data_IF_617559973307
#
_entry.id   IF_617559973307
#
_cell.length_a   1.000
_cell.length_b   1.000
_cell.length_c   1.000
_cell.angle_alpha   90.00
_cell.angle_beta   90.00
_cell.angle_gamma   90.00
#
_symmetry.space_group_name_H-M   'P 1'
#
loop_
_entity.id
_entity.type
_entity.pdbx_description
1 polymer ?
#
# COMPACT_ATOMS: atom_id res chain seq x y z
N UNK A 1 19.36 9.31 -8.40
CA UNK A 1 18.73 10.15 -9.05
C UNK A 1 18.78 10.87 -10.31
N UNK A 2 19.71 10.82 -11.04
CA UNK A 2 19.92 12.02 -11.80
C UNK A 2 19.44 11.06 -13.42
N UNK A 3 19.53 9.64 -13.42
CA UNK A 3 19.23 8.94 -14.71
C UNK A 3 17.50 9.66 -15.51
N UNK A 4 16.87 10.37 -14.69
CA UNK A 4 15.25 10.75 -14.54
C UNK A 4 14.81 12.28 -14.84
N UNK A 5 15.97 13.03 -14.64
CA UNK A 5 16.28 14.13 -14.57
C UNK A 5 16.58 15.21 -16.49
N UNK A 6 16.06 15.17 -17.09
CA UNK A 6 16.03 15.65 -18.52
C UNK A 6 15.20 16.78 -19.01
N UNK A 7 15.72 18.32 -18.75
CA UNK A 7 15.65 19.46 -19.34
C UNK A 7 14.31 19.64 -20.58
N UNK A 8 14.45 18.36 -21.52
CA UNK A 8 14.92 17.82 -22.82
C UNK A 8 13.14 16.88 -23.29
N UNK A 9 13.06 16.62 -22.39
CA UNK A 9 11.59 15.44 -22.13
C UNK A 9 10.69 16.18 -21.32
N UNK A 10 9.49 16.28 -22.12
CA UNK A 10 8.01 16.55 -21.71
C UNK A 10 7.44 15.42 -20.84
N UNK A 11 7.62 13.95 -20.93
CA UNK A 11 7.73 12.99 -20.36
C UNK A 11 8.68 11.94 -19.35
N UNK A 12 7.95 11.87 -18.20
CA UNK A 12 9.42 11.10 -17.44
C UNK A 12 9.65 9.38 -17.88
N UNK A 13 8.57 8.94 -18.57
CA UNK A 13 8.76 7.91 -19.10
C UNK A 13 8.17 7.92 -20.83
N UNK A 14 9.08 7.15 -21.68
CA UNK A 14 8.51 6.81 -23.14
C UNK A 14 6.74 6.58 -23.17
N UNK A 15 6.10 6.55 -23.82
CA UNK A 15 5.07 6.38 -23.74
C UNK A 15 5.01 5.00 -24.18
N UNK A 16 4.19 3.75 -23.51
CA UNK A 16 4.04 2.58 -24.20
C UNK A 16 2.50 2.30 -24.13
N UNK A 17 2.19 1.43 -25.29
CA UNK A 17 1.44 1.03 -25.45
C UNK A 17 0.58 0.00 -24.09
N UNK A 18 -0.54 0.27 -24.29
CA UNK A 18 -1.52 -0.44 -22.85
C UNK A 18 -1.29 -2.12 -22.90
N UNK A 19 -1.21 -2.82 -24.17
CA UNK A 19 -1.24 -3.98 -24.77
C UNK A 19 0.33 -4.95 -24.34
N UNK A 20 1.02 -3.42 -24.54
CA UNK A 20 2.42 -4.06 -24.32
C UNK A 20 3.05 -4.08 -22.81
N UNK A 21 2.30 -2.73 -22.34
CA UNK A 21 2.46 -2.83 -20.54
C UNK A 21 1.46 -4.15 -20.01
N UNK A 22 0.74 -4.36 -20.30
CA UNK A 22 0.37 -5.57 -19.76
C UNK A 22 1.16 -6.94 -20.39
N UNK A 23 1.59 -7.10 -21.67
CA UNK A 23 2.84 -7.98 -21.89
C UNK A 23 3.38 -8.22 -20.65
N UNK A 24 3.88 -7.33 -20.61
CA UNK A 24 5.25 -7.13 -19.29
C UNK A 24 5.18 -7.44 -18.28
N UNK A 25 3.73 -6.93 -17.90
CA UNK A 25 3.37 -7.56 -16.22
C UNK A 25 3.45 -9.29 -16.24
N UNK A 26 2.78 -9.52 -17.14
CA UNK A 26 3.04 -10.91 -17.40
C UNK A 26 4.23 -11.56 -17.19
N UNK A 27 4.78 -11.20 -18.16
CA UNK A 27 6.28 -11.69 -18.67
C UNK A 27 6.92 -11.50 -16.93
N UNK A 28 6.70 -10.64 -16.46
CA UNK A 28 7.58 -10.31 -14.91
C UNK A 28 6.65 -11.28 -14.18
N UNK A 29 5.21 -11.70 -14.16
CA UNK A 29 4.65 -12.72 -13.28
C UNK A 29 5.40 -14.19 -13.33
N UNK A 30 5.17 -14.28 -14.35
CA UNK A 30 5.83 -15.64 -14.88
C UNK A 30 7.19 -16.11 -14.91
N UNK A 31 7.97 -14.61 -14.64
CA UNK A 31 9.71 -14.50 -14.11
C UNK A 31 9.75 -14.70 -12.72
N UNK A 32 8.93 -14.32 -11.95
CA UNK A 32 8.59 -14.07 -10.51
C UNK A 32 8.17 -15.35 -9.78
N UNK A 33 7.86 -16.25 -10.79
CA UNK A 33 6.61 -17.52 -10.07
C UNK A 33 5.24 -16.87 -9.04
N UNK A 34 4.84 -15.70 -9.45
CA UNK A 34 3.90 -15.55 -8.89
C UNK A 34 2.09 -15.96 -9.12
N UNK A 35 1.55 -16.82 -8.91
CA UNK A 35 0.18 -17.79 -9.03
C UNK A 35 -0.83 -16.83 -9.80
N UNK A 36 -0.83 -15.31 -8.88
CA UNK A 36 -2.30 -14.19 -9.26
C UNK A 36 -1.96 -13.13 -10.88
N UNK A 37 -2.36 -12.98 -11.18
CA UNK A 37 -2.55 -12.29 -12.53
C UNK A 37 -1.91 -10.95 -11.92
N UNK A 38 -0.43 -10.50 -12.53
CA UNK A 38 -0.28 -9.06 -12.06
C UNK A 38 -0.88 -7.73 -12.83
N UNK A 39 -1.44 -7.10 -12.14
CA UNK A 39 -2.07 -5.78 -13.01
C UNK A 39 -1.67 -4.42 -12.02
N UNK A 40 -1.84 -3.82 -12.54
CA UNK A 40 -1.46 -2.06 -11.83
C UNK A 40 -2.39 -2.21 -10.68
N UNK A 41 -3.77 -2.83 -10.68
CA UNK A 41 -4.45 -2.49 -9.26
C UNK A 41 -3.98 -3.47 -7.84
N UNK A 42 -3.34 -4.96 -8.54
CA UNK A 42 -3.24 -5.93 -8.04
C UNK A 42 -1.64 -5.41 -7.10
N UNK A 43 -0.62 -4.60 -7.95
CA UNK A 43 -0.03 -3.23 -7.41
C UNK A 43 -0.19 -2.43 -6.21
N UNK A 44 -0.96 -1.93 -6.52
CA UNK A 44 -1.58 -0.68 -5.80
C UNK A 44 -2.38 -1.35 -4.51
N UNK A 45 -3.01 -2.68 -4.37
CA UNK A 45 -3.69 -3.38 -3.11
C UNK A 45 -2.23 -3.42 -2.65
N UNK A 46 -1.38 -4.11 -3.02
CA UNK A 46 -0.33 -4.57 -2.04
C UNK A 46 0.70 -3.30 -1.51
N UNK A 47 0.61 -2.46 -2.51
CA UNK A 47 1.42 -0.77 -1.63
C UNK A 47 0.50 -0.87 -0.57
N UNK A 48 -1.10 -0.45 -0.58
CA UNK A 48 -1.57 -0.23 0.12
C UNK A 48 -1.88 -1.17 1.58
N UNK A 49 -1.61 -2.38 1.69
CA UNK A 49 -1.95 -3.27 2.42
C UNK A 49 -0.35 -3.46 3.47
N UNK A 50 0.18 -4.69 2.20
CA UNK A 50 1.59 -4.76 2.89
C UNK A 50 2.49 -3.84 3.02
N UNK A 51 2.66 -2.97 2.37
CA UNK A 51 3.96 -2.14 2.76
C UNK A 51 3.68 -0.83 3.24
N UNK A 52 2.43 -0.54 3.39
CA UNK A 52 1.91 0.67 3.96
C UNK A 52 0.86 0.41 5.73
N UNK A 53 0.21 -0.14 5.22
CA UNK A 53 -1.08 -0.21 6.51
C UNK A 53 -0.46 -1.52 7.91
N UNK A 54 0.15 -2.23 7.00
CA UNK A 54 1.14 -3.14 7.90
C UNK A 54 2.05 -2.72 8.28
N UNK A 55 2.82 -1.45 7.84
CA UNK A 55 4.28 -1.16 8.54
C UNK A 55 3.16 0.28 9.30
N UNK A 56 2.32 0.40 9.76
CA UNK A 56 1.67 1.00 10.96
C UNK A 56 1.79 2.52 9.86
N UNK A 57 1.73 2.73 8.54
CA UNK A 57 1.79 4.47 8.11
C UNK A 57 0.05 4.27 8.28
N UNK A 58 -0.50 5.64 8.97
CA UNK A 58 -1.51 6.10 9.24
C UNK A 58 -2.36 5.97 7.68
N UNK A 59 -3.50 5.66 8.27
CA UNK A 59 -4.31 5.51 6.71
C UNK A 59 -4.58 6.75 6.11
N UNK A 60 -4.62 8.18 6.45
CA UNK A 60 -4.65 9.57 6.15
C UNK A 60 -3.73 9.31 4.91
N UNK A 61 -2.12 9.06 5.79
CA UNK A 61 -1.17 9.30 4.92
C UNK A 61 -1.00 8.11 3.56
N UNK A 62 -1.46 7.01 4.04
CA UNK A 62 -1.92 6.46 2.45
C UNK A 62 -2.85 6.32 1.64
N UNK A 63 -3.71 7.23 2.26
CA UNK A 63 -4.82 7.87 1.29
C UNK A 63 -4.27 9.16 0.42
N UNK A 64 -3.36 10.03 1.00
CA UNK A 64 -2.65 10.76 -0.06
C UNK A 64 -1.58 10.56 -0.73
N UNK A 65 -1.14 9.26 -0.30
CA UNK A 65 0.06 8.54 -1.43
C UNK A 65 -0.60 8.23 -2.29
N UNK A 66 -1.61 7.30 -2.35
CA UNK A 66 -3.08 6.75 -3.38
C UNK A 66 -3.13 7.41 -3.89
N UNK A 67 -3.22 9.57 -3.84
CA UNK A 67 -4.21 10.06 -4.46
C UNK A 67 -5.69 9.95 -4.14
N UNK A 68 -6.17 9.88 -3.32
CA UNK A 68 -7.72 9.66 -2.76
C UNK A 68 -8.15 10.31 -2.40
N UNK A 69 -9.16 11.33 -2.65
CA UNK A 69 -9.94 12.39 -2.14
C UNK A 69 -10.93 12.26 -1.17
N UNK A 70 -11.01 10.92 -0.99
CA UNK A 70 -12.07 10.38 -0.07
C UNK A 70 -11.38 8.93 1.09
N UNK A 71 -10.99 8.78 2.09
CA UNK A 71 -10.40 7.88 2.96
C UNK A 71 -11.28 7.23 2.82
N UNK A 72 -12.83 6.71 2.67
CA UNK A 72 -13.70 5.51 2.50
C UNK A 72 -12.98 4.45 1.39
N UNK A 73 -12.37 5.19 0.27
CA UNK A 73 -12.07 4.88 -0.46
C UNK A 73 -10.31 3.63 -0.41
N UNK A 74 -9.83 4.22 0.74
CA UNK A 74 -8.65 3.73 0.86
C UNK A 74 -8.50 2.46 2.16
N UNK A 75 -10.36 3.06 3.02
CA UNK A 75 -10.40 1.95 3.70
C UNK A 75 -10.60 0.37 3.76
N UNK A 76 -11.23 0.13 2.55
CA UNK A 76 -11.58 -0.99 1.61
C UNK A 76 -9.77 -1.82 1.95
N UNK A 77 -8.92 -1.71 2.07
CA UNK A 77 -7.28 -1.83 2.16
C UNK A 77 -7.42 -2.15 4.20
N UNK A 78 -7.78 -1.37 4.69
CA UNK A 78 -8.11 -1.38 5.83
C UNK A 78 -7.99 -2.95 6.66
N UNK A 79 -9.35 -3.52 5.72
CA UNK A 79 -9.65 -5.03 6.75
C UNK A 79 -8.96 -6.26 6.59
N UNK A 80 -7.50 -5.93 6.45
CA UNK A 80 -6.19 -6.89 6.36
C UNK A 80 -5.72 -6.90 7.97
N UNK A 81 -6.23 -5.95 8.62
CA UNK A 81 -5.58 -5.88 9.91
C UNK A 81 -6.51 -6.36 11.39
N UNK A 82 -6.72 -7.51 11.22
CA UNK A 82 -7.43 -8.14 12.36
C UNK A 82 -6.24 -8.26 13.98
N UNK A 83 -5.16 -8.38 13.86
CA UNK A 83 -4.29 -8.88 14.53
C UNK A 83 -3.97 -7.38 15.04
N UNK A 84 -3.70 -6.14 14.46
CA UNK A 84 -3.23 -5.23 14.81
C UNK A 84 -4.41 -4.52 15.59
N UNK A 85 -5.74 -4.71 15.42
CA UNK A 85 -6.97 -4.37 16.20
C UNK A 85 -6.74 -4.70 17.61
N UNK A 86 -6.33 -6.30 17.84
CA UNK A 86 -5.92 -6.87 19.18
C UNK A 86 -5.15 -6.45 19.47
N UNK A 87 -3.68 -6.31 18.90
CA UNK A 87 -2.55 -5.28 19.90
C UNK A 87 -2.62 -4.34 20.29
N UNK A 88 -3.41 -3.47 19.68
CA UNK A 88 -3.89 -2.23 19.98
C UNK A 88 -4.77 -2.01 21.67
N UNK A 89 -5.86 -3.31 21.32
CA UNK A 89 -6.82 -3.10 22.81
C UNK A 89 -6.00 -3.95 23.53
N UNK A 90 -5.10 -5.00 23.59
CA UNK A 90 -4.15 -5.24 24.60
C UNK A 90 -3.38 -4.45 25.02
N UNK A 91 -3.16 -3.28 24.03
CA UNK A 91 -2.11 -2.46 24.81
C UNK A 91 -3.20 -1.44 25.40
N UNK A 92 -4.02 -1.05 25.06
CA UNK A 92 -5.17 -0.38 26.00
C UNK A 92 -5.53 -1.20 27.01
N UNK A 93 -6.21 -2.10 27.53
CA UNK A 93 -6.31 -2.73 28.63
C UNK A 93 -4.98 -3.21 29.73
N UNK A 94 -3.62 -3.28 29.20
CA UNK A 94 -2.78 -3.16 29.68
C UNK A 94 -3.04 -1.91 30.88
N UNK A 95 -2.51 -0.77 30.18
CA UNK A 95 -2.85 0.43 31.00
C UNK A 95 -3.90 0.82 31.72
N UNK A 96 -5.20 0.29 31.44
CA UNK A 96 -6.08 0.12 32.28
C UNK A 96 -5.86 -0.36 33.54
N UNK A 97 -5.36 -1.48 33.45
CA UNK A 97 -4.93 -2.37 34.72
C UNK A 97 -3.63 -1.31 35.46
N UNK A 98 -2.81 -1.05 34.66
CA UNK A 98 -2.01 -0.35 35.50
C UNK A 98 -2.25 1.00 36.46
N UNK A 99 -3.57 1.94 35.55
CA UNK A 99 -4.50 2.63 36.40
C UNK A 99 -5.05 2.40 37.66
N UNK A 100 -5.60 1.25 37.72
CA UNK A 100 -6.59 0.63 38.97
C UNK A 100 -5.50 0.10 40.21
N UNK A 101 -4.19 0.12 39.89
CA UNK A 101 -3.35 -0.51 40.68
C UNK A 101 -2.15 0.30 41.25
N UNK A 102 -2.94 2.22 40.54
CA UNK A 102 -2.31 3.50 40.76
C UNK A 102 -3.38 3.55 42.21
N UNK A 103 -4.48 4.16 41.91
CA UNK A 103 -5.44 4.90 42.52
C UNK A 103 -6.01 3.81 43.64
#
# INVERSE_FOLDING_TARGET
>A
MELYQSEERTKLFAPIAYSVYLAQLKALQLRAGISIPLSAHVGRHTFATLITLEREVPIETVCRMLGHSNIQTTERYAHVTPKKLFDEFEQFLSFTEELTLTL
#
